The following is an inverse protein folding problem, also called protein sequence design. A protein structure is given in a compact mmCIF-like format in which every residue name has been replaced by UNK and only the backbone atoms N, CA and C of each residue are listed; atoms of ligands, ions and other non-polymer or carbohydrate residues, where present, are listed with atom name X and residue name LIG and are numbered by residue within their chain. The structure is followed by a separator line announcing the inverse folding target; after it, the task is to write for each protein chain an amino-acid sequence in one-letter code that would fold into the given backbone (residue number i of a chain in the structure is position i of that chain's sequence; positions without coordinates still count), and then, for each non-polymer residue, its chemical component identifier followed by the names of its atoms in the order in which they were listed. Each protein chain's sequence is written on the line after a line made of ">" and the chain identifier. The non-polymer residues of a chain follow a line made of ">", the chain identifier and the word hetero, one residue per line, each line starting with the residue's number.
data_IF_926764098567
#
_entry.id   IF_926764098567
#
_cell.length_a   1.000
_cell.length_b   1.000
_cell.length_c   1.000
_cell.angle_alpha   90.00
_cell.angle_beta   90.00
_cell.angle_gamma   90.00
#
_symmetry.space_group_name_H-M   'P 1'
#
loop_
_entity.id
_entity.type
_entity.pdbx_description
1 polymer ?
#
# COMPACT_ATOMS: atom_id res chain seq x y z
N UNK A 1 -19.39 0.09 11.67
CA UNK A 1 -18.50 -0.83 10.73
C UNK A 1 -17.31 -1.26 11.30
N UNK A 2 -16.59 -2.69 11.29
CA UNK A 2 -15.28 -2.51 11.54
C UNK A 2 -14.74 -2.85 10.16
N UNK A 3 -13.44 -2.12 9.34
CA UNK A 3 -12.63 -1.98 8.48
C UNK A 3 -12.22 -3.44 8.01
N UNK A 4 -12.22 -4.23 6.47
CA UNK A 4 -12.27 -5.30 6.49
C UNK A 4 -11.23 -5.71 6.30
N UNK A 5 -9.81 -5.26 7.54
CA UNK A 5 -8.63 -5.66 7.46
C UNK A 5 -8.51 -6.94 7.93
N UNK A 6 -7.71 -8.09 7.53
CA UNK A 6 -7.52 -9.35 8.05
C UNK A 6 -7.08 -9.48 9.70
N UNK A 7 -7.96 -10.49 10.43
CA UNK A 7 -8.14 -10.38 11.36
C UNK A 7 -7.25 -10.67 12.59
N UNK A 8 -6.07 -11.14 12.37
CA UNK A 8 -4.14 -11.27 12.03
C UNK A 8 -4.07 -10.08 12.06
N UNK A 9 -4.07 -8.79 11.42
CA UNK A 9 -3.16 -7.88 11.13
C UNK A 9 -4.33 -6.71 12.37
N UNK A 10 -5.58 -7.16 12.33
CA UNK A 10 -6.33 -6.43 13.32
C UNK A 10 -5.55 -6.74 14.79
N UNK A 11 -5.74 -7.67 15.29
CA UNK A 11 -5.11 -8.07 16.56
C UNK A 11 -4.06 -7.70 17.05
N UNK A 12 -2.99 -7.76 15.99
CA UNK A 12 -1.65 -7.40 15.92
C UNK A 12 -1.75 -5.87 16.04
N UNK A 13 -2.32 -4.75 15.42
CA UNK A 13 -2.05 -3.44 15.63
C UNK A 13 -3.02 -3.05 16.83
N UNK A 14 -3.75 -3.70 17.31
CA UNK A 14 -4.40 -3.56 18.57
C UNK A 14 -3.39 -3.81 19.78
N UNK A 15 -2.42 -4.34 19.67
CA UNK A 15 -1.31 -5.49 20.67
C UNK A 15 -0.17 -4.69 20.79
N UNK A 16 0.46 -4.00 19.11
CA UNK A 16 1.67 -3.33 19.19
C UNK A 16 1.72 -1.85 18.63
N UNK A 17 2.37 -0.72 18.63
CA UNK A 17 2.72 0.49 17.96
C UNK A 17 3.57 0.63 17.33
N UNK A 18 4.41 -0.39 16.74
CA UNK A 18 5.48 -0.74 15.77
C UNK A 18 5.92 -2.28 15.90
N UNK A 19 6.56 -2.31 15.09
CA UNK A 19 6.79 -3.94 14.38
C UNK A 19 7.56 -4.26 16.01
N UNK A 20 7.38 -5.91 16.24
CA UNK A 20 8.60 -6.60 17.23
C UNK A 20 9.62 -6.74 16.94
N UNK A 21 9.63 -6.58 15.36
CA UNK A 21 11.29 -6.95 14.56
C UNK A 21 12.18 -5.76 14.43
N UNK A 22 13.13 -5.52 14.28
CA UNK A 22 14.03 -4.37 14.31
C UNK A 22 13.77 -3.81 13.02
N UNK A 23 13.39 -2.48 12.71
CA UNK A 23 13.29 -2.26 11.36
C UNK A 23 14.30 -1.13 11.49
N UNK A 24 15.28 -1.01 12.24
CA UNK A 24 16.37 0.63 12.00
C UNK A 24 17.03 0.56 10.81
N UNK A 25 17.27 -0.75 9.87
CA UNK A 25 17.57 -0.49 8.45
C UNK A 25 17.05 -0.06 7.38
N UNK A 26 15.31 0.10 7.70
CA UNK A 26 14.56 0.25 7.09
C UNK A 26 14.53 1.81 6.54
N UNK A 27 14.67 2.13 5.23
CA UNK A 27 14.50 3.57 4.47
C UNK A 27 13.60 4.16 4.86
N UNK A 28 12.14 3.81 5.61
CA UNK A 28 11.37 4.77 5.83
C UNK A 28 11.53 4.82 7.21
N UNK A 29 12.53 4.40 7.79
CA UNK A 29 12.70 4.92 9.46
C UNK A 29 11.88 4.60 10.65
N UNK A 30 11.27 4.88 11.88
CA UNK A 30 10.66 4.22 12.59
C UNK A 30 9.49 4.50 12.08
N UNK A 31 8.52 3.37 12.44
CA UNK A 31 7.22 3.78 12.15
C UNK A 31 5.93 3.21 13.57
N UNK A 32 4.46 3.88 13.24
CA UNK A 32 3.88 4.16 14.49
C UNK A 32 2.53 3.56 13.58
N UNK A 33 2.36 2.00 14.05
CA UNK A 33 0.91 1.34 13.29
C UNK A 33 -0.06 2.22 13.46
N UNK A 34 -1.05 2.06 12.77
CA UNK A 34 -2.56 2.73 13.03
C UNK A 34 -3.54 2.21 13.90
N UNK A 35 -4.10 2.83 14.86
CA UNK A 35 -4.89 2.18 15.76
C UNK A 35 -6.18 1.54 14.81
N UNK A 36 -6.50 0.12 15.71
CA UNK A 36 -7.78 -0.48 15.16
C UNK A 36 -8.81 0.68 14.93
N UNK A 37 -9.12 1.52 15.47
CA UNK A 37 -10.45 2.50 15.66
C UNK A 37 -10.21 3.41 14.74
N UNK A 38 -8.80 3.71 14.18
CA UNK A 38 -8.87 4.69 13.00
C UNK A 38 -8.68 4.51 11.58
N UNK A 39 -8.80 2.96 11.81
CA UNK A 39 -9.09 2.20 10.41
C UNK A 39 -10.34 2.46 9.24
N UNK A 40 -9.72 3.24 8.16
CA UNK A 40 -11.17 3.81 6.97
C UNK A 40 -10.25 3.55 6.11
N UNK A 41 -11.35 3.27 4.83
CA UNK A 41 -11.20 2.76 4.01
C UNK A 41 -10.92 4.59 2.95
N UNK A 42 -9.75 4.16 2.32
CA UNK A 42 -9.82 5.60 1.45
C UNK A 42 -9.17 5.63 0.08
N UNK A 43 -9.19 6.28 -0.71
CA UNK A 43 -9.04 6.08 -2.08
C UNK A 43 -7.47 6.45 -2.34
N UNK A 44 -6.77 5.46 -2.79
CA UNK A 44 -5.33 5.86 -3.42
C UNK A 44 -5.32 5.75 -4.90
N UNK A 45 -4.22 6.47 -5.68
CA UNK A 45 -4.31 6.98 -6.72
C UNK A 45 -3.41 5.99 -7.12
N UNK A 46 -3.64 5.77 -8.39
CA UNK A 46 -2.71 4.83 -9.65
C UNK A 46 -2.67 5.65 -10.91
N UNK A 47 -1.57 6.20 -11.07
CA UNK A 47 -1.34 6.66 -12.88
C UNK A 47 -1.15 5.62 -13.59
N UNK A 48 -1.42 5.29 -14.97
CA UNK A 48 -1.52 4.32 -16.11
C UNK A 48 -0.49 5.40 -16.93
N UNK A 49 0.25 6.23 -16.50
CA UNK A 49 0.89 7.05 -17.64
C UNK A 49 2.63 7.42 -17.00
N UNK A 50 2.24 6.62 -15.58
CA UNK A 50 3.85 6.93 -14.94
C UNK A 50 4.52 5.91 -15.34
N UNK A 51 4.26 4.40 -15.93
CA UNK A 51 4.73 3.57 -16.30
C UNK A 51 4.22 3.25 -17.91
N UNK A 52 4.97 3.05 -19.25
CA UNK A 52 4.60 2.63 -20.37
C UNK A 52 3.66 1.42 -20.66
N UNK A 53 2.28 1.38 -20.27
CA UNK A 53 1.66 -0.07 -20.07
C UNK A 53 1.32 -0.21 -20.93
N UNK A 54 1.63 -0.91 -21.96
CA UNK A 54 1.24 -1.49 -23.47
C UNK A 54 -0.22 -1.70 -23.22
N UNK A 55 -0.92 -2.53 -22.65
CA UNK A 55 -2.07 -3.13 -22.09
C UNK A 55 -2.70 -2.11 -21.37
N UNK A 56 -2.31 -0.69 -21.03
CA UNK A 56 -3.59 0.22 -20.16
C UNK A 56 -4.34 0.64 -21.45
N UNK A 57 -6.04 0.39 -21.29
CA UNK A 57 -6.98 1.24 -22.17
C UNK A 57 -7.38 2.58 -22.05
N UNK A 58 -6.54 3.45 -20.93
CA UNK A 58 -6.41 4.45 -20.93
C UNK A 58 -5.08 4.65 -21.30
N UNK A 59 -3.97 4.13 -21.26
CA UNK A 59 -2.18 4.90 -21.47
C UNK A 59 -2.23 6.14 -22.10
N UNK A 60 -2.83 6.73 -22.91
CA UNK A 60 -2.99 7.76 -23.72
C UNK A 60 -4.07 8.82 -23.40
N UNK A 61 -4.59 8.37 -21.87
CA UNK A 61 -5.60 9.74 -21.36
C UNK A 61 -4.74 10.58 -20.15
N UNK A 62 -5.20 11.35 -20.06
CA UNK A 62 -4.30 12.26 -18.56
C UNK A 62 -5.75 11.66 -17.39
N UNK A 63 -5.51 10.73 -16.92
CA UNK A 63 -6.60 10.40 -15.72
C UNK A 63 -5.67 9.53 -14.67
N UNK A 64 -5.78 8.96 -13.71
CA UNK A 64 -5.67 8.14 -13.05
C UNK A 64 -6.80 6.97 -12.22
N UNK A 65 -6.61 5.28 -11.74
CA UNK A 65 -7.69 4.71 -10.99
C UNK A 65 -7.69 4.81 -9.65
N UNK A 66 -8.92 5.11 -9.50
CA UNK A 66 -9.01 4.45 -7.50
C UNK A 66 -8.80 3.52 -7.39
N UNK A 67 -7.96 3.30 -6.31
CA UNK A 67 -7.75 1.97 -5.36
C UNK A 67 -8.31 2.15 -3.98
N UNK A 68 -9.71 1.66 -3.98
CA UNK A 68 -9.81 1.59 -2.26
C UNK A 68 -8.80 0.74 -1.25
N UNK A 69 -8.28 1.79 -0.60
CA UNK A 69 -7.65 0.41 0.53
C UNK A 69 -7.41 1.19 2.11
N UNK A 70 -6.74 0.69 2.83
CA UNK A 70 -6.56 1.05 4.44
C UNK A 70 -4.82 0.82 4.65
N UNK A 71 -4.41 2.23 4.98
CA UNK A 71 -3.10 2.44 5.89
C UNK A 71 -3.21 1.59 7.11
N UNK A 72 -2.05 0.85 7.39
CA UNK A 72 -1.94 0.44 8.21
C UNK A 72 -1.00 0.84 9.25
N UNK A 73 -0.11 1.85 8.45
CA UNK A 73 0.97 2.71 9.10
C UNK A 73 0.07 4.41 9.31
N UNK A 74 0.64 4.35 11.03
CA UNK A 74 0.10 6.05 10.98
C UNK A 74 0.57 7.32 10.97
N UNK A 75 2.39 6.75 11.21
CA UNK A 75 2.81 7.82 10.89
C UNK A 75 4.67 7.03 10.52
N UNK A 76 5.59 7.72 9.84
CA UNK A 76 6.76 7.29 9.91
C UNK A 76 7.77 8.36 10.62
N UNK A 77 9.35 8.49 10.26
CA UNK A 77 9.81 9.32 11.09
C UNK A 77 10.77 9.78 9.30
N UNK A 78 10.26 11.23 9.11
CA UNK A 78 11.10 12.12 7.87
C UNK A 78 9.96 11.97 6.85
N UNK A 79 9.63 11.29 6.72
CA UNK A 79 8.13 11.06 5.52
C UNK A 79 6.70 11.04 5.74
N UNK A 80 6.42 10.91 4.60
CA UNK A 80 5.15 10.88 4.56
C UNK A 80 4.25 9.60 4.95
N UNK A 81 3.64 9.16 6.27
CA UNK A 81 3.02 7.83 6.36
C UNK A 81 2.28 7.15 5.46
N UNK A 82 1.89 8.01 4.26
CA UNK A 82 0.46 7.49 3.75
C UNK A 82 0.79 6.60 2.67
N UNK A 83 0.08 5.36 2.18
CA UNK A 83 0.67 4.23 1.60
C UNK A 83 1.91 3.56 1.79
N UNK A 84 2.68 3.80 3.41
CA UNK A 84 4.14 2.68 3.33
C UNK A 84 3.74 1.61 3.59
N UNK A 85 2.55 1.14 4.28
CA UNK A 85 1.89 -0.37 4.23
C UNK A 85 0.80 -0.42 4.28
N UNK A 86 -0.61 -0.57 3.19
CA UNK A 86 -1.83 -0.57 2.79
C UNK A 86 -2.28 -2.17 3.09
N UNK A 87 -3.24 -2.12 3.66
CA UNK A 87 -4.17 -3.18 2.98
C UNK A 87 -5.29 -3.46 1.77
N UNK A 88 -5.59 -4.17 0.87
CA UNK A 88 -5.85 -3.42 -0.48
C UNK A 88 -7.79 -4.63 -0.30
N UNK A 89 -8.49 -4.65 0.25
CA UNK A 89 -9.79 -5.06 0.27
C UNK A 89 -10.27 -6.01 -0.48
N UNK A 90 -10.22 -5.34 -2.16
CA UNK A 90 -10.89 -5.95 -3.41
C UNK A 90 -9.65 -6.93 -3.47
N UNK A 91 -8.47 -6.91 -3.68
CA UNK A 91 -7.51 -7.89 -3.91
C UNK A 91 -7.31 -8.79 -2.70
N UNK A 92 -7.87 -8.46 -1.67
CA UNK A 92 -7.38 -9.28 -0.15
C UNK A 92 -5.58 -9.68 0.10
N UNK A 93 -4.63 -8.49 -0.22
CA UNK A 93 -3.56 -8.27 -0.81
C UNK A 93 -2.99 -6.99 0.24
N UNK A 94 -1.83 -7.14 0.88
CA UNK A 94 -1.15 -6.24 1.51
C UNK A 94 -0.39 -5.28 0.26
N UNK A 95 -0.13 -3.98 0.15
CA UNK A 95 1.20 -3.82 -0.44
C UNK A 95 1.68 -2.25 -0.31
N UNK A 96 2.10 -1.68 -1.01
CA UNK A 96 2.59 -0.16 -0.82
C UNK A 96 2.23 0.58 -1.92
N UNK A 97 1.90 2.23 -1.71
CA UNK A 97 1.55 2.81 -2.51
C UNK A 97 2.52 4.36 -2.44
N UNK A 98 2.90 4.32 -3.57
CA UNK A 98 4.18 5.62 -4.34
C UNK A 98 3.45 6.76 -4.18
N UNK A 99 3.53 8.05 -3.82
CA UNK A 99 2.32 9.01 -3.29
C UNK A 99 3.18 9.93 -4.52
N UNK A 100 4.73 10.18 -4.75
CA UNK A 100 5.30 10.51 -5.80
C UNK A 100 5.17 10.31 -7.22
N UNK A 101 5.39 8.86 -7.43
CA UNK A 101 4.83 8.56 -8.45
C UNK A 101 3.41 7.80 -9.17
N UNK A 102 2.40 7.59 -8.22
CA UNK A 102 0.83 6.84 -7.70
C UNK A 102 1.52 5.50 -8.52
N UNK A 103 2.02 4.67 -7.89
CA UNK A 103 2.04 3.45 -8.17
C UNK A 103 1.97 2.84 -7.39
N UNK A 104 1.39 1.99 -7.09
CA UNK A 104 1.26 0.66 -6.14
C UNK A 104 1.74 -0.62 -6.21
N UNK A 105 2.72 -0.97 -5.56
CA UNK A 105 3.08 -2.39 -5.33
C UNK A 105 2.00 -3.63 -4.69
N UNK A 106 1.98 -4.67 -5.10
CA UNK A 106 1.22 -5.58 -4.34
C UNK A 106 1.67 -6.27 -4.06
N UNK A 107 1.38 -7.00 -2.63
CA UNK A 107 2.37 -8.71 -2.08
C UNK A 107 1.54 -9.31 -2.20
N UNK A 108 1.66 -10.11 -3.40
CA UNK A 108 0.79 -10.90 -3.55
C UNK A 108 1.09 -12.12 -2.45
N UNK A 109 0.39 -13.09 -2.70
CA UNK A 109 0.28 -14.63 -1.50
C UNK A 109 1.30 -14.03 -0.20
N UNK A 110 1.13 -13.07 0.47
CA UNK A 110 1.54 -12.72 1.22
C UNK A 110 0.65 -12.01 2.64
N UNK A 111 0.82 -13.16 3.64
CA UNK A 111 -0.04 -12.78 4.90
C UNK A 111 0.86 -11.82 5.92
N UNK A 112 0.15 -11.65 6.79
CA UNK A 112 0.34 -10.10 7.84
C UNK A 112 1.58 -11.08 8.49
N UNK A 113 1.50 -12.62 8.65
CA UNK A 113 2.21 -12.78 9.56
C UNK A 113 3.60 -12.72 8.86
N UNK A 114 4.09 -12.83 7.64
CA UNK A 114 4.90 -12.64 7.21
C UNK A 114 5.72 -11.71 6.86
N UNK A 115 5.11 -10.53 6.69
CA UNK A 115 5.25 -9.40 6.83
C UNK A 115 5.32 -8.68 8.43
N UNK A 116 4.82 -9.57 9.67
CA UNK A 116 5.42 -9.11 10.93
C UNK A 116 6.39 -9.89 11.28
N UNK A 117 6.91 -10.92 10.91
CA UNK A 117 8.02 -11.68 10.88
C UNK A 117 9.23 -10.62 10.37
N UNK A 118 9.49 -10.44 9.03
CA UNK A 118 10.38 -9.82 8.74
C UNK A 118 9.82 -8.12 7.59
N UNK A 119 9.69 -7.39 8.34
CA UNK A 119 8.88 -6.40 8.26
C UNK A 119 9.68 -5.56 6.84
N UNK A 120 10.82 -5.08 6.81
CA UNK A 120 11.46 -4.46 6.25
C UNK A 120 11.58 -4.37 4.41
N UNK A 121 11.43 -6.03 4.33
CA UNK A 121 11.15 -5.69 3.03
C UNK A 121 9.81 -5.77 2.29
N UNK A 122 8.95 -5.59 2.82
CA UNK A 122 7.92 -4.33 2.54
C UNK A 122 8.06 -3.26 2.50
N UNK A 123 8.05 -2.83 3.88
CA UNK A 123 8.37 -1.10 4.16
C UNK A 123 9.46 -0.93 2.89
N UNK A 124 9.87 -1.35 2.35
CA UNK A 124 11.42 -0.75 1.59
C UNK A 124 10.67 -1.31 0.38
N UNK A 125 9.60 -1.70 0.15
CA UNK A 125 9.71 -2.31 -1.29
C UNK A 125 9.54 -1.03 -2.64
N UNK A 126 8.94 -0.17 -2.26
CA UNK A 126 9.63 1.40 -3.27
C UNK A 126 10.64 1.44 -3.81
N UNK A 127 11.75 1.22 -2.52
CA UNK A 127 12.77 1.57 -3.08
C UNK A 127 14.22 0.42 -3.25
N UNK A 128 13.79 -0.92 -3.04
CA UNK A 128 14.54 -2.09 -2.91
C UNK A 128 14.21 -1.97 -5.20
N UNK A 129 15.51 -2.07 -5.91
CA UNK A 129 15.33 -2.01 -7.51
C UNK A 129 14.66 -3.69 -7.61
N UNK A 130 14.82 -4.74 -6.54
CA UNK A 130 14.90 -6.04 -5.81
C UNK A 130 13.38 -6.81 -5.74
N UNK A 131 13.15 -5.50 -5.39
CA UNK A 131 12.00 -6.09 -4.97
C UNK A 131 10.82 -7.23 -5.96
N UNK A 132 10.69 -7.94 -5.28
CA UNK A 132 10.24 -9.29 -6.29
C UNK A 132 8.51 -8.81 -6.54
N UNK A 133 7.45 -8.22 -5.86
CA UNK A 133 6.67 -7.92 -6.21
C UNK A 133 6.38 -6.76 -7.65
N UNK A 134 4.60 -7.51 -7.80
CA UNK A 134 4.15 -6.92 -8.88
C UNK A 134 3.65 -5.34 -9.13
N UNK A 135 3.81 -4.55 -9.47
CA UNK A 135 3.26 -3.21 -9.65
C UNK A 135 1.98 -3.74 -9.86
N UNK A 136 1.15 -3.05 -9.60
CA UNK A 136 -0.31 -3.25 -9.15
C UNK A 136 -1.25 -2.54 -10.89
N UNK A 137 -1.91 -3.61 -12.14
CA UNK A 137 -2.19 -3.05 -12.95
C UNK A 137 -3.82 -3.14 -12.76
N UNK A 138 -4.33 -1.89 -12.25
CA UNK A 138 -5.66 -1.59 -12.05
C UNK A 138 -6.34 -1.79 -12.95
N UNK A 139 -6.45 -1.85 -14.51
CA UNK A 139 -7.64 -2.41 -15.31
C UNK A 139 -7.50 -3.67 -15.33
N UNK A 140 -6.29 -4.45 -14.88
CA UNK A 140 -6.63 -5.95 -14.97
C UNK A 140 -7.76 -6.22 -13.61
N UNK A 141 -7.57 -5.85 -12.48
CA UNK A 141 -8.28 -5.30 -10.89
C UNK A 141 -9.34 -4.94 -11.04
N UNK A 142 -9.96 -4.51 -12.67
CA UNK A 142 -11.16 -3.84 -12.60
C UNK A 142 -11.29 -2.34 -11.61
N UNK A 143 -10.13 -1.49 -11.20
CA UNK A 143 -10.37 -0.48 -10.74
C UNK A 143 -11.24 0.82 -11.56
N UNK A 144 -11.69 1.94 -10.77
CA UNK A 144 -12.40 2.72 -11.59
C UNK A 144 -11.58 3.68 -12.04
N UNK A 145 -11.24 3.79 -13.39
CA UNK A 145 -10.64 5.10 -13.94
C UNK A 145 -11.77 6.23 -13.67
N UNK A 146 -10.53 7.57 -13.32
CA UNK A 146 -11.64 8.80 -13.84
C UNK A 146 -10.51 9.83 -14.15
N UNK A 147 -10.75 10.63 -15.40
CA UNK A 147 -10.31 11.84 -16.12
C UNK A 147 -9.93 12.56 -15.05
N UNK A 148 -8.35 13.58 -15.27
CA UNK A 148 -7.77 14.34 -14.58
C UNK A 148 -7.32 14.01 -13.62
N UNK A 149 -6.66 15.22 -12.63
CA UNK A 149 -5.96 14.92 -11.44
C UNK A 149 -7.09 14.64 -10.10
N UNK A 150 -6.74 13.73 -9.66
CA UNK A 150 -7.19 13.34 -8.19
C UNK A 150 -7.40 15.41 -6.95
N UNK A 151 -7.11 16.36 -7.87
CA UNK A 151 -7.20 17.55 -6.60
C UNK A 151 -7.56 18.97 -7.82
#
# INVERSE_FOLDING_TARGET
>A
MRAPVPDEALAYLAAHRTFDRDISMSEVGAIVLAEPSSLAVRDFWVDGGGRDWPADPHRHHAGYYVVPGIDLVRAVDGYDPDGVLIWIPALRSFGTWDLDHWDLIVFEDTSWEAIADDPVPFLDALWDPRCPFDYLQPWVAGFEWREGRPF
#
